data_IF_112876142727
#
_entry.id   IF_112876142727
#
_cell.length_a   1.000
_cell.length_b   1.000
_cell.length_c   1.000
_cell.angle_alpha   90.00
_cell.angle_beta   90.00
_cell.angle_gamma   90.00
#
_symmetry.space_group_name_H-M   'P 1'
#
loop_
_entity.id
_entity.type
_entity.pdbx_description
1 polymer ?
#
# COMPACT_ATOMS: atom_id res chain seq x y z
N UNK A 1 3.00 12.40 -6.04
CA UNK A 1 3.46 10.92 -5.78
C UNK A 1 2.60 9.68 -6.94
N UNK A 2 3.66 9.34 -7.61
CA UNK A 2 3.08 8.50 -8.69
C UNK A 2 2.49 7.49 -7.73
N UNK A 3 0.95 7.07 -8.11
CA UNK A 3 0.25 5.97 -7.26
C UNK A 3 0.94 4.18 -7.72
N UNK A 4 1.23 3.70 -6.73
CA UNK A 4 1.26 1.92 -7.32
C UNK A 4 0.43 1.66 -8.23
N UNK A 5 0.17 0.72 -9.47
CA UNK A 5 -0.69 0.37 -10.66
C UNK A 5 -0.63 -0.88 -9.87
N UNK A 6 0.87 -1.51 -9.92
CA UNK A 6 0.93 -3.34 -9.14
C UNK A 6 1.27 -3.61 -8.02
N UNK A 7 1.24 -4.67 -7.34
CA UNK A 7 1.84 -4.96 -6.41
C UNK A 7 3.29 -5.30 -6.44
N UNK A 8 3.93 -4.48 -7.08
CA UNK A 8 5.77 -4.24 -6.84
C UNK A 8 6.48 -4.21 -5.63
N UNK A 9 6.68 -4.48 -5.08
CA UNK A 9 7.74 -4.45 -3.64
C UNK A 9 8.70 -3.05 -4.36
N UNK A 10 8.89 -3.08 -5.05
CA UNK A 10 9.59 -1.55 -5.88
C UNK A 10 8.80 -0.48 -5.81
N UNK A 11 7.71 -0.54 -6.46
CA UNK A 11 6.71 0.36 -6.41
C UNK A 11 6.12 0.87 -4.96
N UNK A 12 5.67 -0.42 -4.16
CA UNK A 12 5.69 -0.03 -2.45
C UNK A 12 6.51 0.56 -2.35
N UNK A 13 7.65 0.29 -1.89
CA UNK A 13 8.77 0.59 -1.03
C UNK A 13 9.29 2.59 -1.55
N UNK A 14 8.43 2.88 -2.32
CA UNK A 14 8.74 4.31 -2.79
C UNK A 14 7.49 4.94 -2.28
N UNK A 15 6.46 4.46 -1.88
CA UNK A 15 5.48 5.06 -1.05
C UNK A 15 5.59 4.95 0.36
N UNK A 16 6.46 3.92 0.66
CA UNK A 16 6.85 3.69 2.25
C UNK A 16 6.04 2.26 2.75
N UNK A 17 5.78 1.69 1.73
CA UNK A 17 5.11 0.72 2.10
C UNK A 17 6.07 -0.74 1.70
N UNK A 18 5.78 -1.75 2.88
CA UNK A 18 6.84 -2.95 2.73
C UNK A 18 5.43 -4.02 2.25
N UNK A 19 5.99 -4.88 1.28
CA UNK A 19 5.14 -6.51 0.98
C UNK A 19 5.88 -7.21 1.62
N UNK A 20 4.95 -7.98 2.75
CA UNK A 20 4.81 -8.76 3.33
C UNK A 20 4.72 -10.37 3.42
N UNK A 21 4.00 -9.87 2.48
CA UNK A 21 3.38 -11.22 1.75
C UNK A 21 2.45 -11.42 0.65
N UNK A 22 3.18 -11.88 -0.20
CA UNK A 22 2.49 -11.66 -1.59
C UNK A 22 1.22 -12.80 -2.38
N UNK A 23 1.32 -13.53 -1.45
CA UNK A 23 0.05 -14.10 -2.09
C UNK A 23 -1.18 -13.78 -0.70
N UNK A 24 -1.19 -13.45 0.33
CA UNK A 24 -2.66 -12.62 0.84
C UNK A 24 -2.42 -10.95 0.69
N UNK A 25 -1.46 -10.59 0.17
CA UNK A 25 -1.12 -9.37 0.17
C UNK A 25 -1.18 -8.95 1.33
N UNK A 26 -0.14 -8.71 2.00
CA UNK A 26 -0.05 -8.35 3.40
C UNK A 26 0.73 -7.30 2.86
N UNK A 27 0.77 -6.10 3.30
CA UNK A 27 1.62 -4.82 3.52
C UNK A 27 1.93 -4.32 4.76
N UNK A 28 2.87 -3.71 4.84
CA UNK A 28 3.19 -2.79 6.24
C UNK A 28 3.75 -1.82 5.35
N UNK A 29 3.25 -1.03 6.87
CA UNK A 29 3.49 0.46 6.79
C UNK A 29 5.34 0.32 7.46
N UNK A 30 6.21 1.34 6.60
CA UNK A 30 7.37 1.80 6.90
C UNK A 30 7.45 2.51 7.95
N UNK A 31 6.43 3.40 8.05
CA UNK A 31 6.16 4.67 9.24
C UNK A 31 5.87 4.28 10.57
N UNK A 32 4.43 3.42 10.19
CA UNK A 32 3.69 3.12 11.62
C UNK A 32 3.58 1.94 12.13
N UNK A 33 4.32 0.79 10.82
CA UNK A 33 4.52 -0.64 11.42
C UNK A 33 2.83 -1.09 11.06
N UNK A 34 1.94 -0.33 10.87
CA UNK A 34 0.77 -1.60 10.56
C UNK A 34 0.77 -2.21 9.59
N UNK A 35 0.43 -2.94 9.98
CA UNK A 35 0.09 -4.20 8.78
C UNK A 35 -1.27 -4.23 8.17
N UNK A 36 -1.82 -4.31 6.88
CA UNK A 36 -3.02 -4.43 6.52
C UNK A 36 -3.01 -5.67 4.86
N UNK A 37 -4.37 -5.73 4.73
CA UNK A 37 -4.20 -6.52 3.55
C UNK A 37 -5.56 -6.06 3.10
N UNK A 38 -5.49 -5.23 1.73
CA UNK A 38 -6.87 -4.93 0.85
C UNK A 38 -7.34 -6.21 0.87
N UNK A 39 -8.74 -5.80 0.91
CA UNK A 39 -9.85 -7.23 0.61
C UNK A 39 -9.84 -7.17 -0.67
N UNK A 40 -8.71 -7.62 -1.67
CA UNK A 40 -8.90 -7.60 -2.72
C UNK A 40 -9.82 -9.13 -3.46
N UNK A 41 -11.31 -8.91 -3.90
CA UNK A 41 -12.47 -9.63 -3.91
C UNK A 41 -11.52 -10.64 -5.34
N UNK A 42 -11.01 -11.94 -4.75
CA UNK A 42 -10.42 -12.95 -5.52
C UNK A 42 -11.78 -12.87 -6.80
N UNK A 43 -11.55 -12.19 -8.13
CA UNK A 43 -12.17 -12.43 -8.95
C UNK A 43 -12.39 -11.00 -10.22
N UNK A 44 -12.38 -9.81 -9.69
CA UNK A 44 -12.44 -8.75 -10.48
C UNK A 44 -10.82 -8.06 -10.37
N UNK A 45 -10.64 -7.98 -11.57
CA UNK A 45 -9.52 -7.37 -12.20
C UNK A 45 -8.84 -6.20 -11.82
N UNK A 46 -7.89 -6.10 -11.05
CA UNK A 46 -7.11 -5.24 -10.04
C UNK A 46 -7.39 -5.16 -9.50
N UNK A 47 -6.06 -4.16 -8.32
CA UNK A 47 -6.06 -3.72 -7.03
C UNK A 47 -6.87 -2.68 -7.08
N UNK A 48 -7.94 -2.18 -6.12
CA UNK A 48 -8.89 -1.05 -5.91
C UNK A 48 -7.70 0.34 -5.63
N UNK A 49 -8.53 1.44 -6.41
CA UNK A 49 -7.47 2.28 -5.98
C UNK A 49 -7.38 2.56 -4.67
N UNK A 50 -6.15 3.06 -4.38
CA UNK A 50 -5.49 3.36 -2.77
C UNK A 50 -5.53 1.85 -1.65
N UNK A 51 -5.44 0.74 -2.52
CA UNK A 51 -5.25 -0.25 -1.81
C UNK A 51 -4.23 -0.33 -0.86
N UNK A 52 -2.69 -0.09 -1.32
CA UNK A 52 -1.71 0.21 -0.52
C UNK A 52 -1.66 1.24 0.12
N UNK A 53 -2.20 2.34 0.60
CA UNK A 53 -2.86 3.49 1.87
C UNK A 53 -2.58 2.40 2.86
N UNK A 54 -1.95 3.37 4.15
CA UNK A 54 -2.07 2.71 5.25
C UNK A 54 -3.40 3.51 5.75
N UNK A 55 -4.25 2.58 6.92
CA UNK A 55 -5.03 2.58 7.03
C UNK A 55 -5.11 3.57 8.20
N UNK A 56 -3.88 3.95 9.07
CA UNK A 56 -3.94 5.39 9.49
C UNK A 56 -3.33 6.83 8.70
N UNK A 57 -3.27 6.39 7.66
CA UNK A 57 -2.81 7.90 6.68
C UNK A 57 -1.09 8.06 6.72
N UNK A 58 -0.69 7.54 7.94
CA UNK A 58 0.76 7.79 7.47
C UNK A 58 1.45 8.14 6.01
N UNK A 59 1.36 7.04 5.60
CA UNK A 59 2.36 6.86 4.43
C UNK A 59 2.18 8.11 3.16
N UNK A 60 0.22 8.64 3.35
CA UNK A 60 0.11 9.62 2.18
C UNK A 60 0.08 10.71 2.81
N UNK A 61 -0.23 11.55 4.11
CA UNK A 61 0.11 12.64 4.97
C UNK A 61 1.48 13.30 4.46
N UNK A 62 3.19 12.72 3.70
CA UNK A 62 3.65 13.99 3.61
C UNK A 62 3.58 14.16 2.32
N UNK A 63 3.02 14.86 2.05
CA UNK A 63 2.32 16.15 1.26
C UNK A 63 1.29 17.00 1.62
N UNK A 64 1.11 17.25 2.83
CA UNK A 64 0.44 18.79 3.43
C UNK A 64 1.34 19.22 3.92
N UNK A 65 2.51 20.20 3.33
CA UNK A 65 3.39 21.10 4.04
C UNK A 65 4.18 21.91 3.44
N UNK A 66 3.80 22.89 2.12
CA UNK A 66 4.18 23.85 1.89
C UNK A 66 3.09 24.74 0.36
#
# INVERSE_FOLDING_TARGET
MPEPTKLSAYQLKRVGVTLVDQHRVLLRCDRCGQTWSPNIRSGRYGLPPGWWRCPDGCNVEVGRDA
#
